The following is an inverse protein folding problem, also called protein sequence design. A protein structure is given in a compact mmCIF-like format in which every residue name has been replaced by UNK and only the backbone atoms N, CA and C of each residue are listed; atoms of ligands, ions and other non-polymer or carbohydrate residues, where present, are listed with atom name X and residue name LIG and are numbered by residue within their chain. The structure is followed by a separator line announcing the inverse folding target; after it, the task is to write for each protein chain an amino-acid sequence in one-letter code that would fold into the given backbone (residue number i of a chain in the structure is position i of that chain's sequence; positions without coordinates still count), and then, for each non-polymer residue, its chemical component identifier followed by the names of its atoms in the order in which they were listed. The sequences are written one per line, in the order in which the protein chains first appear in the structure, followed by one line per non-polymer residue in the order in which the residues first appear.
data_IF_583600206838
#
_entry.id   IF_583600206838
#
_cell.length_a   1.000
_cell.length_b   1.000
_cell.length_c   1.000
_cell.angle_alpha   90.00
_cell.angle_beta   90.00
_cell.angle_gamma   90.00
#
_symmetry.space_group_name_H-M   'P 1'
#
loop_
_entity.id
_entity.type
_entity.pdbx_description
1 polymer ?
#
# COMPACT_ATOMS: atom_id res chain seq x y z
N UNK A 1 22.93 79.97 29.82
CA UNK A 1 22.18 78.86 29.95
C UNK A 1 23.01 77.70 28.71
N UNK A 2 23.54 76.60 29.13
CA UNK A 2 23.94 75.68 27.92
C UNK A 2 23.67 73.91 28.90
N UNK A 3 22.35 73.62 28.76
CA UNK A 3 22.67 72.48 29.18
C UNK A 3 23.70 70.97 28.30
N UNK A 4 24.13 70.57 29.13
CA UNK A 4 25.15 70.18 28.89
C UNK A 4 24.46 68.27 28.49
N UNK A 5 23.84 68.39 27.40
CA UNK A 5 22.89 66.32 27.37
C UNK A 5 24.32 65.59 27.52
N UNK A 6 23.89 64.47 28.50
CA UNK A 6 24.41 63.33 29.05
C UNK A 6 24.47 62.48 27.97
N UNK A 7 25.15 62.14 27.47
CA UNK A 7 24.69 61.08 26.46
C UNK A 7 24.75 59.49 26.83
N UNK A 8 23.62 59.00 27.56
CA UNK A 8 23.89 57.59 28.17
C UNK A 8 24.74 57.23 27.38
N UNK A 9 25.78 56.15 27.27
CA UNK A 9 25.79 55.62 26.68
C UNK A 9 26.05 53.79 27.15
N UNK A 10 25.22 53.31 26.95
CA UNK A 10 24.58 51.67 27.29
C UNK A 10 25.80 50.76 27.00
N UNK A 11 26.59 50.60 28.35
CA UNK A 11 27.69 49.46 27.90
C UNK A 11 26.95 47.90 27.49
N UNK A 12 27.96 48.09 27.02
CA UNK A 12 27.66 46.40 25.93
C UNK A 12 27.77 45.75 27.02
N UNK A 13 26.98 45.06 27.51
CA UNK A 13 26.72 43.40 28.24
C UNK A 13 27.83 42.59 27.54
N UNK A 14 28.89 42.09 28.11
CA UNK A 14 29.99 40.81 28.04
C UNK A 14 29.29 39.96 28.01
N UNK A 15 29.19 38.80 27.10
CA UNK A 15 28.38 37.42 27.32
C UNK A 15 29.70 36.85 27.36
N UNK A 16 29.35 35.61 28.39
CA UNK A 16 30.45 35.05 27.90
C UNK A 16 29.99 33.61 26.92
N UNK A 17 30.70 32.63 26.73
CA UNK A 17 30.47 31.31 25.64
C UNK A 17 29.27 30.54 26.51
N UNK A 18 29.39 30.45 27.75
CA UNK A 18 29.00 29.54 28.67
C UNK A 18 27.06 29.77 28.47
N UNK A 19 27.38 31.29 28.94
CA UNK A 19 25.63 32.38 29.11
C UNK A 19 25.42 32.01 27.97
N UNK A 20 25.86 32.33 26.63
CA UNK A 20 25.73 32.45 25.58
C UNK A 20 24.37 31.04 24.66
N UNK A 21 25.61 29.86 25.40
CA UNK A 21 24.70 28.28 24.92
C UNK A 21 23.74 28.31 25.92
N UNK A 22 23.90 28.45 27.63
CA UNK A 22 22.52 28.52 28.02
C UNK A 22 21.48 29.03 27.70
N UNK A 23 21.54 30.51 27.14
CA UNK A 23 20.62 31.23 26.52
C UNK A 23 19.74 30.64 25.60
N UNK A 24 20.80 29.77 24.88
CA UNK A 24 19.93 29.00 23.50
C UNK A 24 18.94 27.77 23.86
N UNK A 25 19.84 26.88 25.17
CA UNK A 25 19.21 26.20 25.71
C UNK A 25 18.03 25.96 25.85
N UNK A 26 18.17 27.27 27.19
CA UNK A 26 16.21 27.96 27.50
C UNK A 26 15.42 27.86 26.66
N UNK A 27 16.10 28.58 25.68
CA UNK A 27 14.94 29.35 24.51
C UNK A 27 14.64 27.83 23.86
N UNK A 28 15.00 26.98 23.67
CA UNK A 28 15.01 26.00 23.05
C UNK A 28 13.82 25.02 24.01
N UNK A 29 14.21 25.18 24.92
CA UNK A 29 13.14 24.02 26.15
C UNK A 29 11.86 25.41 26.15
N UNK A 30 11.94 26.32 26.07
CA UNK A 30 10.76 27.28 26.06
C UNK A 30 9.94 26.97 24.87
N UNK A 31 10.22 26.61 23.63
CA UNK A 31 9.74 26.35 22.31
C UNK A 31 9.50 24.84 22.12
N UNK A 32 10.31 23.80 22.45
CA UNK A 32 10.27 22.74 22.55
C UNK A 32 10.93 22.59 21.52
N UNK A 33 11.36 22.99 20.43
CA UNK A 33 12.16 23.48 19.25
C UNK A 33 13.39 23.99 19.03
N UNK A 34 14.82 24.09 18.33
CA UNK A 34 15.16 24.60 17.90
C UNK A 34 14.96 26.72 17.78
N UNK A 35 15.53 27.29 17.81
CA UNK A 35 14.82 28.99 18.26
C UNK A 35 15.47 29.53 17.19
N UNK A 36 14.63 30.21 16.21
CA UNK A 36 15.61 30.76 14.43
C UNK A 36 16.00 32.12 15.31
N UNK A 37 16.88 32.29 14.55
CA UNK A 37 17.23 33.97 14.63
C UNK A 37 16.80 35.08 14.74
N UNK A 38 15.15 34.78 14.50
CA UNK A 38 14.01 36.21 15.11
C UNK A 38 13.35 36.00 15.76
N UNK A 39 13.76 35.00 16.61
CA UNK A 39 13.32 34.34 18.03
C UNK A 39 14.05 34.74 19.06
N UNK A 40 15.40 35.27 19.22
CA UNK A 40 16.58 34.98 19.73
C UNK A 40 17.31 36.53 20.02
N UNK A 41 16.73 37.54 20.94
CA UNK A 41 17.44 38.93 20.88
C UNK A 41 18.94 38.44 20.50
N UNK A 42 19.67 37.54 21.65
CA UNK A 42 21.41 38.00 21.45
C UNK A 42 21.06 36.94 20.29
N UNK A 43 20.51 37.45 18.96
CA UNK A 43 21.28 36.25 17.88
C UNK A 43 22.37 37.30 17.24
N UNK A 44 22.69 38.27 16.84
CA UNK A 44 23.74 38.89 16.54
C UNK A 44 25.14 38.63 17.40
N UNK A 45 24.91 38.49 18.64
CA UNK A 45 25.75 38.83 19.37
C UNK A 45 26.28 36.68 19.04
N UNK A 46 25.24 35.67 19.10
CA UNK A 46 25.86 34.88 18.88
C UNK A 46 26.09 34.08 17.41
N UNK A 47 26.13 35.25 16.21
CA UNK A 47 26.54 34.78 15.26
C UNK A 47 27.68 35.68 15.20
N UNK A 48 28.08 36.83 16.22
CA UNK A 48 29.52 37.44 16.17
C UNK A 48 30.60 36.47 16.98
N UNK A 49 30.09 35.44 17.59
CA UNK A 49 30.70 34.61 18.26
C UNK A 49 31.08 33.38 18.03
N UNK A 50 30.11 32.66 17.94
CA UNK A 50 30.33 31.32 16.86
C UNK A 50 30.53 31.49 15.85
N UNK A 51 30.94 32.46 14.74
CA UNK A 51 30.46 32.97 13.55
C UNK A 51 29.94 32.83 12.49
N UNK A 52 28.71 32.11 13.29
CA UNK A 52 27.50 31.86 12.58
C UNK A 52 26.20 31.46 13.72
N UNK A 53 25.25 31.83 13.29
CA UNK A 53 23.56 31.60 14.45
C UNK A 53 24.20 29.66 14.17
N UNK A 54 23.86 28.46 13.41
CA UNK A 54 24.15 27.33 13.38
C UNK A 54 24.82 26.73 13.72
N UNK A 55 26.36 27.59 13.78
CA UNK A 55 27.56 27.09 14.76
C UNK A 55 27.09 27.09 16.34
N UNK A 56 26.60 27.48 16.49
CA UNK A 56 26.25 28.39 18.04
C UNK A 56 24.88 27.28 18.57
N UNK A 57 24.32 27.34 17.08
CA UNK A 57 23.23 25.74 17.69
C UNK A 57 23.88 24.29 17.97
N UNK A 58 25.02 24.05 17.08
CA UNK A 58 25.31 23.13 17.12
C UNK A 58 26.29 23.31 18.64
N UNK A 59 26.88 24.80 18.83
CA UNK A 59 27.73 24.46 20.21
C UNK A 59 26.76 24.15 21.48
N UNK A 60 25.60 24.82 21.58
CA UNK A 60 24.55 24.50 22.52
C UNK A 60 24.10 22.98 22.55
N UNK A 61 24.32 22.09 21.55
CA UNK A 61 23.62 20.82 21.25
C UNK A 61 22.39 20.85 21.55
N UNK A 62 21.71 21.53 20.56
CA UNK A 62 20.62 22.16 20.61
C UNK A 62 20.29 21.66 18.72
N UNK A 63 21.26 21.88 18.09
CA UNK A 63 21.61 21.44 16.36
C UNK A 63 22.31 20.67 16.10
N UNK A 64 22.06 19.06 16.08
CA UNK A 64 22.78 17.60 15.30
C UNK A 64 23.90 18.21 14.29
N UNK A 65 24.63 18.51 14.08
CA UNK A 65 25.81 18.41 13.04
C UNK A 65 26.54 17.21 12.65
N UNK A 66 25.43 16.75 11.28
CA UNK A 66 25.86 15.48 10.76
C UNK A 66 27.17 15.42 9.59
N UNK A 67 27.99 15.01 10.10
CA UNK A 67 29.18 14.21 8.99
C UNK A 67 28.72 14.00 7.83
N UNK A 68 29.26 14.11 6.46
CA UNK A 68 29.31 13.78 5.23
C UNK A 68 28.57 11.92 5.84
N UNK A 69 29.56 11.18 6.28
CA UNK A 69 29.37 9.63 6.40
C UNK A 69 28.20 9.64 7.13
N UNK A 70 27.84 10.07 7.92
CA UNK A 70 26.52 9.89 9.18
C UNK A 70 25.42 10.03 8.22
N UNK A 71 25.40 10.95 7.28
CA UNK A 71 24.65 11.41 5.86
C UNK A 71 24.08 10.30 5.03
N UNK A 72 25.25 9.85 4.99
CA UNK A 72 25.28 8.43 3.66
C UNK A 72 24.80 7.02 4.89
N UNK A 73 24.85 6.95 5.93
CA UNK A 73 25.10 5.93 6.81
C UNK A 73 23.53 5.94 7.34
N UNK A 74 22.48 7.19 7.08
CA UNK A 74 21.25 7.18 6.89
C UNK A 74 20.51 6.13 5.78
N UNK A 75 20.94 6.56 4.92
CA UNK A 75 20.63 6.22 3.66
C UNK A 75 20.77 4.99 3.50
N UNK A 76 22.07 3.84 3.64
CA UNK A 76 21.77 2.87 4.46
C UNK A 76 21.44 1.93 5.05
N UNK A 77 21.35 2.60 6.33
CA UNK A 77 19.76 1.79 7.14
C UNK A 77 18.99 2.04 6.33
N UNK A 78 18.36 3.13 5.90
CA UNK A 78 17.10 3.09 5.13
C UNK A 78 16.83 2.34 4.07
N UNK A 79 17.83 2.06 3.27
CA UNK A 79 18.11 0.66 2.31
C UNK A 79 18.00 -0.86 2.73
N UNK A 80 18.45 -0.94 4.10
CA UNK A 80 18.51 -1.98 4.90
C UNK A 80 17.26 -2.30 5.48
N UNK A 81 16.35 -1.55 5.93
CA UNK A 81 15.17 -1.53 6.10
C UNK A 81 14.36 -1.87 5.47
N UNK A 82 14.37 -1.11 4.03
CA UNK A 82 13.26 -1.24 2.95
C UNK A 82 13.73 -2.28 1.82
N UNK A 83 14.95 -2.65 2.02
CA UNK A 83 15.44 -4.05 1.37
C UNK A 83 15.18 -3.00 -0.55
N UNK A 84 15.00 -2.07 -0.71
CA UNK A 84 14.94 -1.00 -2.11
C UNK A 84 15.74 0.19 -1.98
N UNK A 85 15.99 0.95 -3.01
CA UNK A 85 16.31 1.93 -2.99
C UNK A 85 15.72 2.87 -2.72
N UNK A 86 15.51 3.48 -1.32
CA UNK A 86 14.79 4.74 -0.30
C UNK A 86 14.57 5.62 -1.43
N UNK A 87 13.25 6.03 -1.34
CA UNK A 87 13.00 7.88 -1.94
C UNK A 87 13.50 8.92 -1.05
N UNK A 88 13.64 10.03 -1.45
CA UNK A 88 14.23 11.39 -0.99
C UNK A 88 13.33 11.75 -0.21
N UNK A 89 12.09 11.45 -0.22
CA UNK A 89 10.91 11.55 1.00
C UNK A 89 11.14 10.59 2.54
N UNK A 90 11.70 9.41 2.11
CA UNK A 90 11.30 8.25 3.54
C UNK A 90 13.17 8.26 3.78
N UNK A 91 14.03 9.26 3.97
CA UNK A 91 15.56 9.27 4.77
C UNK A 91 15.12 10.77 5.27
N UNK A 92 15.60 10.50 6.40
CA UNK A 92 15.41 12.04 7.26
C UNK A 92 16.73 12.47 6.98
N UNK A 93 16.72 14.14 7.51
CA UNK A 93 17.59 15.16 6.35
C UNK A 93 18.00 14.92 4.93
N UNK A 94 16.87 14.34 4.25
CA UNK A 94 17.04 14.42 3.02
C UNK A 94 17.43 15.82 2.26
N UNK A 95 17.01 17.15 3.05
CA UNK A 95 16.90 18.19 2.23
C UNK A 95 18.98 18.59 2.47
N UNK A 96 19.23 18.15 3.41
CA UNK A 96 20.50 18.28 3.64
C UNK A 96 21.35 17.64 3.05
N UNK A 97 21.38 16.06 2.62
CA UNK A 97 21.69 15.39 1.71
C UNK A 97 21.63 15.32 0.15
N UNK A 98 20.97 16.39 0.24
CA UNK A 98 20.65 16.89 -1.58
C UNK A 98 22.06 18.18 -1.32
N UNK A 99 21.68 19.49 -0.67
CA UNK A 99 22.74 19.74 -0.54
C UNK A 99 24.04 19.94 -0.45
N UNK A 100 24.77 18.70 0.48
CA UNK A 100 26.10 18.27 0.61
C UNK A 100 26.30 17.45 -0.39
N UNK A 101 25.49 16.86 -1.01
CA UNK A 101 26.19 15.72 -2.14
C UNK A 101 25.41 16.33 -3.26
N UNK A 102 24.99 17.43 -3.72
CA UNK A 102 24.34 17.86 -4.82
C UNK A 102 22.98 17.44 -4.95
N UNK A 103 22.62 15.86 -5.42
CA UNK A 103 21.09 14.84 -5.43
C UNK A 103 21.29 14.13 -4.72
N UNK A 104 19.95 13.58 -4.34
CA UNK A 104 19.42 12.51 -3.78
C UNK A 104 20.03 10.87 -4.52
N UNK A 105 20.41 11.32 -5.61
CA UNK A 105 20.52 10.20 -6.72
C UNK A 105 22.26 10.19 -6.55
N UNK A 106 22.64 11.06 -6.38
CA UNK A 106 24.26 11.16 -6.54
C UNK A 106 24.88 10.43 -4.87
N UNK A 107 24.22 11.00 -4.36
CA UNK A 107 24.12 10.21 -2.52
C UNK A 107 23.96 8.62 -2.66
N UNK A 108 22.90 8.07 -3.39
CA UNK A 108 22.64 7.01 -3.75
C UNK A 108 24.12 6.34 -3.87
N UNK A 109 24.44 7.01 -5.59
CA UNK A 109 25.35 6.57 -6.24
C UNK A 109 26.50 5.91 -5.25
N UNK A 110 27.47 7.13 -4.15
CA UNK A 110 27.88 7.12 -3.60
C UNK A 110 28.27 6.06 -2.45
N UNK A 111 27.16 5.97 -1.87
CA UNK A 111 26.75 3.90 -1.10
C UNK A 111 26.33 2.83 -2.18
N UNK A 112 26.82 2.76 -3.20
CA UNK A 112 26.84 1.64 -4.01
C UNK A 112 24.97 1.10 -4.28
N UNK A 113 24.20 2.03 -4.03
CA UNK A 113 23.20 1.57 -4.24
C UNK A 113 22.49 2.41 -5.61
N UNK A 114 22.77 1.30 -6.80
CA UNK A 114 22.14 1.67 -8.10
C UNK A 114 20.46 0.94 -8.44
N UNK A 115 20.23 2.25 -8.37
CA UNK A 115 18.18 1.91 -8.96
C UNK A 115 17.80 2.86 -9.29
N UNK A 116 16.83 3.11 -10.24
CA UNK A 116 15.37 4.17 -9.38
C UNK A 116 14.28 3.54 -8.59
N UNK A 117 14.41 4.52 -7.80
CA UNK A 117 13.34 4.35 -6.44
C UNK A 117 11.94 4.76 -7.18
N UNK A 118 11.35 4.04 -7.20
CA UNK A 118 9.95 3.77 -7.60
C UNK A 118 9.37 4.01 -6.17
N UNK A 119 8.29 5.15 -6.13
CA UNK A 119 7.39 4.96 -4.77
C UNK A 119 6.45 3.94 -5.22
N UNK A 120 6.66 3.23 -3.91
CA UNK A 120 6.11 2.29 -3.81
C UNK A 120 4.78 2.55 -3.47
N UNK A 121 3.49 2.64 -3.92
CA UNK A 121 2.14 3.07 -3.73
C UNK A 121 1.55 2.00 -2.50
N UNK A 122 1.09 0.83 -2.64
CA UNK A 122 1.18 -0.16 -1.52
C UNK A 122 2.26 -0.76 -1.23
N UNK A 123 2.69 -1.39 0.24
CA UNK A 123 3.21 -2.17 0.43
C UNK A 123 2.86 -3.75 0.45
N UNK A 124 3.40 -5.02 0.52
CA UNK A 124 2.77 -6.12 0.56
C UNK A 124 1.46 -6.41 1.45
N UNK A 125 1.98 -6.02 2.83
CA UNK A 125 0.99 -5.98 4.06
C UNK A 125 -0.49 -5.10 3.71
N UNK A 126 0.00 -3.68 3.02
CA UNK A 126 -1.45 -2.67 2.86
C UNK A 126 -2.53 -3.90 1.54
N UNK A 127 -1.53 -4.47 0.55
CA UNK A 127 -2.51 -5.16 -0.72
C UNK A 127 -2.98 -6.05 0.23
N UNK A 128 -2.61 -6.95 0.97
CA UNK A 128 -3.23 -8.11 1.92
C UNK A 128 -4.32 -7.25 2.71
N UNK A 129 -4.13 -6.52 3.32
CA UNK A 129 -5.27 -5.80 4.59
C UNK A 129 -6.17 -5.38 3.24
N UNK A 130 -6.28 -5.01 2.04
CA UNK A 130 -7.22 -4.83 1.30
C UNK A 130 -8.10 -6.21 0.85
N UNK A 131 -7.49 -7.28 0.56
CA UNK A 131 -8.10 -8.54 0.27
C UNK A 131 -8.43 -9.20 1.72
N UNK A 132 -7.92 -8.76 2.84
CA UNK A 132 -9.11 -9.18 3.97
C UNK A 132 -10.31 -8.36 4.28
N UNK A 133 -10.34 -7.36 3.92
CA UNK A 133 -10.92 -5.84 4.03
C UNK A 133 -12.35 -6.30 3.19
N UNK A 134 -11.77 -6.77 2.35
CA UNK A 134 -13.30 -6.71 0.85
C UNK A 134 -13.72 -8.32 1.16
N UNK A 135 -12.82 -9.21 1.64
CA UNK A 135 -13.17 -10.36 2.05
C UNK A 135 -14.52 -9.95 3.34
N UNK A 136 -13.92 -9.28 4.12
CA UNK A 136 -15.10 -9.15 5.31
C UNK A 136 -16.33 -8.78 4.86
N UNK A 137 -16.24 -7.54 3.85
CA UNK A 137 -17.17 -6.71 3.40
C UNK A 137 -17.84 -7.83 2.47
N UNK A 138 -17.72 -8.57 1.20
CA UNK A 138 -18.25 -9.56 1.08
C UNK A 138 -18.91 -10.84 1.37
N UNK A 139 -18.48 -11.26 2.23
CA UNK A 139 -18.49 -12.47 3.48
C UNK A 139 -18.14 -13.68 2.59
N UNK A 140 -16.92 -13.68 1.54
CA UNK A 140 -16.59 -14.33 0.52
C UNK A 140 -15.47 -14.03 0.06
N UNK A 141 -14.63 -14.76 -0.75
CA UNK A 141 -13.48 -14.13 -1.06
C UNK A 141 -13.48 -13.29 -2.76
N UNK A 142 -12.67 -12.24 -2.25
CA UNK A 142 -12.78 -11.25 -3.66
C UNK A 142 -12.35 -11.67 -4.57
N UNK A 143 -13.28 -10.80 -5.79
CA UNK A 143 -12.46 -11.36 -7.34
C UNK A 143 -11.90 -10.76 -7.68
N UNK A 144 -11.04 -11.00 -8.63
CA UNK A 144 -10.07 -10.05 -9.66
C UNK A 144 -10.85 -8.63 -9.83
N UNK A 145 -11.94 -8.93 -10.64
CA UNK A 145 -13.03 -7.55 -11.40
C UNK A 145 -13.09 -6.46 -9.81
N UNK A 146 -13.12 -6.92 -8.60
CA UNK A 146 -13.60 -6.25 -7.33
C UNK A 146 -12.72 -5.61 -6.50
N UNK A 147 -11.09 -5.54 -7.09
CA UNK A 147 -10.20 -5.15 -6.43
C UNK A 147 -9.49 -4.46 -7.96
N UNK A 148 -8.97 -3.12 -7.42
CA UNK A 148 -8.51 -1.87 -8.20
C UNK A 148 -7.43 -2.53 -8.18
N UNK A 149 -6.57 -2.93 -7.45
CA UNK A 149 -5.04 -3.23 -7.00
C UNK A 149 -4.84 -4.47 -7.50
N UNK A 150 -5.61 -4.94 -8.07
CA UNK A 150 -4.87 -6.67 -8.91
C UNK A 150 -4.00 -6.76 -10.03
N UNK A 151 -3.32 -5.98 -10.88
CA UNK A 151 -2.28 -5.86 -11.41
C UNK A 151 -0.99 -5.68 -10.35
N UNK A 152 -1.12 -5.05 -9.52
CA UNK A 152 0.36 -4.97 -8.82
C UNK A 152 -0.16 -6.12 -7.71
N UNK A 153 -0.82 -6.72 -7.25
CA UNK A 153 -1.20 -7.93 -6.45
C UNK A 153 -0.75 -8.87 -6.68
N UNK A 154 -0.89 -9.25 -8.51
CA UNK A 154 -0.51 -10.34 -9.54
C UNK A 154 1.06 -10.28 -9.59
N UNK A 155 1.52 -8.67 -9.79
CA UNK A 155 3.15 -8.56 -9.99
C UNK A 155 3.71 -8.85 -8.84
N UNK A 156 3.15 -8.79 -7.18
CA UNK A 156 3.93 -9.09 -6.68
C UNK A 156 4.23 -10.54 -5.65
N UNK A 157 2.92 -11.04 -5.78
CA UNK A 157 2.33 -12.70 -4.89
C UNK A 157 2.25 -13.75 -6.50
N UNK A 158 2.69 -13.31 -7.53
CA UNK A 158 2.92 -14.01 -8.95
C UNK A 158 1.27 -14.32 -9.22
N UNK A 159 0.41 -14.64 -8.20
CA UNK A 159 -1.20 -14.81 -8.99
C UNK A 159 -1.74 -14.51 -7.53
N UNK A 160 -3.26 -13.24 -8.33
CA UNK A 160 -3.91 -13.38 -7.00
C UNK A 160 -4.51 -14.66 -6.00
N UNK A 161 -4.52 -15.54 -6.68
CA UNK A 161 -4.78 -16.32 -6.02
C UNK A 161 -3.77 -17.01 -4.59
N UNK A 162 -2.70 -16.94 -5.13
CA UNK A 162 -1.50 -16.96 -3.90
C UNK A 162 -1.53 -15.59 -3.12
N UNK A 163 -2.07 -14.53 -3.67
CA UNK A 163 -1.93 -13.26 -2.80
C UNK A 163 -3.43 -13.40 -1.46
N UNK A 164 -4.45 -14.46 -1.91
CA UNK A 164 -5.39 -14.74 -1.41
C UNK A 164 -5.05 -16.04 -0.37
N UNK A 165 -4.32 -16.45 -0.79
CA UNK A 165 -3.68 -17.99 -0.06
C UNK A 165 -2.53 -17.07 1.58
N UNK A 166 -2.00 -16.71 0.86
CA UNK A 166 -1.30 -15.64 2.26
C UNK A 166 -2.12 -14.86 2.68
N UNK A 167 -2.91 -14.29 1.75
CA UNK A 167 -4.16 -13.53 3.10
C UNK A 167 -4.79 -14.31 4.27
N UNK A 168 -4.80 -15.45 4.15
CA UNK A 168 -5.01 -16.42 4.70
C UNK A 168 -6.64 -17.28 4.64
N UNK A 169 -7.02 -16.59 2.92
CA UNK A 169 -8.59 -16.21 2.56
C UNK A 169 -8.49 -17.66 1.61
N UNK A 170 -9.55 -18.51 2.27
CA UNK A 170 -9.72 -19.54 1.51
C UNK A 170 -9.92 -19.46 0.01
N UNK A 171 -9.32 -20.30 -1.19
CA UNK A 171 -9.25 -19.71 -2.51
C UNK A 171 -10.65 -21.41 -3.17
N UNK A 172 -11.65 -20.34 -3.48
CA UNK A 172 -12.27 -21.29 -3.88
C UNK A 172 -12.25 -21.56 -5.46
N UNK A 173 -11.57 -22.62 -5.91
CA UNK A 173 -11.43 -23.19 -7.43
C UNK A 173 -12.65 -23.83 -7.41
N UNK A 174 -13.80 -22.44 -8.16
CA UNK A 174 -14.55 -22.87 -9.53
C UNK A 174 -14.25 -22.61 -10.54
N UNK A 175 -13.41 -24.12 -10.89
CA UNK A 175 -12.98 -24.50 -12.92
C UNK A 175 -14.28 -25.14 -12.83
N UNK A 176 -14.86 -24.71 -13.48
CA UNK A 176 -15.99 -25.85 -14.23
C UNK A 176 -17.69 -25.17 -13.03
N UNK A 177 -18.21 -26.47 -14.06
CA UNK A 177 -19.65 -26.69 -13.13
C UNK A 177 -19.54 -27.58 -12.56
N UNK A 178 -20.28 -27.74 -11.00
CA UNK A 178 -20.02 -29.33 -10.01
C UNK A 178 -21.22 -29.69 -10.98
N UNK A 179 -20.92 -31.25 -10.13
CA UNK A 179 -22.36 -32.22 -10.78
C UNK A 179 -23.39 -31.82 -10.60
N UNK A 180 -23.51 -31.41 -8.91
CA UNK A 180 -25.47 -30.68 -9.06
C UNK A 180 -25.67 -29.27 -9.95
N UNK A 181 -24.55 -28.59 -10.32
CA UNK A 181 -25.08 -27.23 -11.11
C UNK A 181 -25.41 -27.80 -12.31
N UNK A 182 -24.39 -28.94 -12.86
CA UNK A 182 -24.75 -29.13 -14.23
C UNK A 182 -26.13 -30.23 -14.58
N UNK A 183 -26.51 -30.52 -13.06
CA UNK A 183 -27.48 -31.69 -12.62
C UNK A 183 -29.06 -30.65 -13.16
N UNK A 184 -28.74 -28.83 -12.27
CA UNK A 184 -29.89 -28.15 -12.24
C UNK A 184 -29.95 -27.08 -13.18
N UNK A 185 -29.13 -26.96 -14.25
CA UNK A 185 -28.99 -26.54 -15.03
C UNK A 185 -30.13 -27.21 -16.04
N UNK A 186 -29.52 -28.85 -16.43
CA UNK A 186 -30.78 -29.77 -17.13
C UNK A 186 -32.00 -29.75 -16.50
N UNK A 187 -31.94 -29.77 -15.73
CA UNK A 187 -33.51 -29.93 -15.37
C UNK A 187 -34.33 -28.32 -15.34
N UNK A 188 -33.47 -27.33 -15.22
CA UNK A 188 -34.46 -25.97 -15.56
C UNK A 188 -34.19 -25.78 -17.41
N UNK A 189 -33.62 -26.34 -17.81
CA UNK A 189 -33.88 -26.42 -19.58
C UNK A 189 -34.96 -27.61 -19.92
N UNK A 190 -35.26 -28.44 -19.18
CA UNK A 190 -35.93 -29.46 -18.92
C UNK A 190 -37.54 -28.74 -18.72
N UNK A 191 -37.45 -28.01 -17.59
CA UNK A 191 -38.81 -26.98 -17.57
C UNK A 191 -39.40 -26.13 -18.29
N UNK A 192 -38.27 -25.76 -18.80
CA UNK A 192 -38.32 -24.37 -19.71
C UNK A 192 -39.18 -24.64 -20.83
N UNK A 193 -38.64 -25.91 -21.29
CA UNK A 193 -39.00 -26.23 -23.09
C UNK A 193 -39.80 -27.72 -23.22
N UNK A 194 -39.89 -27.79 -22.03
CA UNK A 194 -40.77 -29.49 -21.55
C UNK A 194 -40.38 -30.47 -22.01
N UNK A 195 -38.75 -30.54 -22.93
CA UNK A 195 -38.48 -31.53 -23.46
C UNK A 195 -36.99 -31.83 -22.68
N UNK A 196 -35.81 -32.83 -23.55
CA UNK A 196 -34.70 -32.99 -23.46
C UNK A 196 -33.97 -31.78 -24.82
N UNK A 197 -33.02 -31.65 -23.75
CA UNK A 197 -31.87 -30.81 -24.18
C UNK A 197 -31.61 -31.53 -25.71
N UNK A 198 -30.99 -30.92 -27.24
CA UNK A 198 -30.73 -31.53 -28.54
C UNK A 198 -29.11 -31.22 -28.21
N UNK A 199 -27.92 -31.97 -28.33
CA UNK A 199 -26.48 -32.13 -28.61
C UNK A 199 -26.27 -30.44 -28.73
N UNK A 200 -27.11 -29.83 -30.01
CA UNK A 200 -26.45 -28.13 -30.06
C UNK A 200 -27.28 -27.10 -29.42
N UNK A 201 -28.04 -27.50 -28.61
CA UNK A 201 -28.92 -26.81 -27.93
C UNK A 201 -28.71 -26.23 -26.48
N UNK A 202 -27.45 -27.34 -26.04
CA UNK A 202 -27.25 -27.32 -24.41
C UNK A 202 -25.64 -27.07 -24.17
N UNK A 203 -25.04 -25.77 -24.49
CA UNK A 203 -23.92 -25.48 -24.33
C UNK A 203 -22.83 -26.58 -23.27
N UNK A 204 -23.21 -27.33 -22.79
CA UNK A 204 -22.40 -28.22 -21.52
C UNK A 204 -23.18 -29.63 -22.00
N UNK A 205 -23.67 -29.80 -23.09
CA UNK A 205 -23.45 -30.97 -23.52
C UNK A 205 -22.35 -31.58 -23.03
N UNK A 206 -21.32 -31.44 -24.06
CA UNK A 206 -20.01 -32.15 -23.90
C UNK A 206 -19.56 -32.60 -22.15
N UNK A 207 -19.90 -31.45 -21.08
CA UNK A 207 -19.73 -31.47 -20.13
C UNK A 207 -20.17 -32.42 -19.09
N UNK A 208 -21.54 -32.91 -19.67
CA UNK A 208 -22.59 -33.93 -19.28
C UNK A 208 -22.09 -35.54 -19.44
N UNK A 209 -21.34 -35.07 -20.66
CA UNK A 209 -21.26 -36.67 -21.22
C UNK A 209 -19.91 -36.87 -20.74
N UNK A 210 -18.99 -36.04 -20.30
CA UNK A 210 -17.61 -36.24 -19.86
C UNK A 210 -17.89 -36.85 -18.25
N UNK A 211 -18.89 -35.97 -17.54
CA UNK A 211 -19.02 -36.60 -16.54
C UNK A 211 -19.80 -37.76 -15.73
N UNK A 212 -21.18 -37.49 -16.48
CA UNK A 212 -21.71 -38.80 -16.26
C UNK A 212 -22.01 -39.65 -17.23
N UNK A 213 -20.97 -39.82 -18.15
CA UNK A 213 -20.82 -40.84 -19.52
C UNK A 213 -22.32 -40.74 -20.85
N UNK A 214 -23.21 -40.48 -20.09
CA UNK A 214 -24.52 -40.21 -21.06
C UNK A 214 -25.35 -39.10 -20.28
N UNK A 215 -26.21 -38.75 -21.03
CA UNK A 215 -27.45 -37.69 -20.58
C UNK A 215 -28.38 -38.67 -19.89
N UNK A 216 -28.79 -39.82 -20.19
CA UNK A 216 -29.73 -40.71 -19.52
C UNK A 216 -29.14 -40.83 -18.00
N UNK A 217 -27.54 -41.34 -17.51
CA UNK A 217 -27.43 -41.23 -16.49
C UNK A 217 -27.29 -39.95 -15.56
N UNK A 218 -26.84 -38.95 -16.56
CA UNK A 218 -27.32 -37.53 -15.99
C UNK A 218 -28.31 -37.49 -15.11
N UNK A 219 -29.81 -37.94 -16.04
CA UNK A 219 -31.47 -37.80 -15.80
C UNK A 219 -31.69 -38.96 -14.43
N UNK A 220 -31.31 -40.05 -14.64
CA UNK A 220 -31.24 -40.54 -13.40
C UNK A 220 -30.69 -40.14 -12.11
N UNK A 221 -29.69 -39.68 -11.98
CA UNK A 221 -28.51 -39.22 -11.24
C UNK A 221 -29.30 -37.63 -10.72
N UNK A 222 -30.23 -36.87 -11.68
CA UNK A 222 -30.97 -35.54 -11.35
C UNK A 222 -32.75 -36.25 -11.04
N UNK A 223 -33.22 -37.77 -10.69
CA UNK A 223 -34.68 -38.00 -10.23
C UNK A 223 -35.20 -37.63 -11.89
N UNK A 224 -35.21 -37.40 -12.97
CA UNK A 224 -35.50 -36.72 -14.17
C UNK A 224 -36.33 -38.38 -14.30
N UNK A 225 -37.51 -38.70 -14.27
CA UNK A 225 -38.25 -39.76 -15.09
C UNK A 225 -38.48 -39.53 -16.50
N UNK A 226 -37.91 -40.16 -17.84
CA UNK A 226 -38.06 -40.06 -18.93
C UNK A 226 -39.37 -40.34 -19.14
N UNK A 227 -40.24 -41.06 -18.31
CA UNK A 227 -41.27 -41.41 -19.08
C UNK A 227 -42.64 -40.60 -18.47
N UNK A 228 -42.24 -39.81 -17.29
CA UNK A 228 -42.98 -38.58 -17.30
C UNK A 228 -43.12 -37.72 -18.16
N UNK A 229 -42.14 -37.55 -18.66
CA UNK A 229 -41.77 -36.66 -19.94
C UNK A 229 -42.61 -37.00 -21.20
N UNK A 230 -42.56 -38.25 -21.56
CA UNK A 230 -43.15 -38.65 -22.74
C UNK A 230 -45.12 -38.81 -22.30
N UNK A 231 -45.20 -39.11 -21.15
CA UNK A 231 -46.65 -39.06 -20.91
C UNK A 231 -47.49 -37.56 -20.96
N UNK A 232 -46.15 -36.42 -20.60
CA UNK A 232 -46.79 -34.95 -20.56
C UNK A 232 -47.24 -35.01 -22.37
N UNK A 233 -46.53 -35.43 -23.29
CA UNK A 233 -46.32 -35.25 -24.49
C UNK A 233 -47.58 -36.34 -25.07
N UNK A 234 -47.62 -37.37 -24.42
CA UNK A 234 -49.10 -38.24 -25.00
C UNK A 234 -50.33 -37.73 -24.68
N UNK A 235 -50.38 -37.30 -23.28
CA UNK A 235 -51.77 -36.38 -22.97
C UNK A 235 -51.95 -34.83 -23.61
N UNK A 236 -51.61 -34.57 -24.57
CA UNK A 236 -51.71 -33.29 -25.15
C UNK A 236 -52.18 -33.78 -26.79
N UNK A 237 -51.89 -35.16 -26.66
CA UNK A 237 -52.04 -35.61 -28.52
C UNK A 237 -53.86 -36.66 -28.47
N UNK A 238 -54.01 -36.60 -27.15
CA UNK A 238 -55.69 -37.67 -27.65
C UNK A 238 -57.08 -37.06 -26.55
N UNK A 239 -57.13 -35.37 -27.27
CA UNK A 239 -58.61 -35.24 -27.29
C UNK A 239 -59.07 -34.49 -28.56
N UNK A 240 -59.26 -35.38 -29.21
CA UNK A 240 -60.45 -34.89 -30.29
C UNK A 240 -60.85 -35.99 -31.39
N UNK A 241 -61.87 -35.87 -30.53
CA UNK A 241 -63.22 -36.60 -31.61
C UNK A 241 -64.27 -36.48 -30.66
#
# INVERSE_FOLDING_TARGET
MFESGVIKIQLKKRYTEEELISAIQEKTRQLGRPPTAKEMELAPTLIYRFGSYKKALIAADVLKDYSDDELLDLIRGKYKELRRPPIKAEVPNSNLIVKRFGSFTHALKLVGISGRSKKVMYSNEELLEILRTSEKKLGRPPKQEEIKQTATIIKRFGSFNAALKVAGIKVVHKRGYTDCELLELLRTFIDEHDRLPKKREFSQWQTIINRFGSIDKALERADIDREKLKQGLSRKVCKLF
#
